data_IF_726844589269
#
_entry.id   IF_726844589269
#
_cell.length_a   1.000
_cell.length_b   1.000
_cell.length_c   1.000
_cell.angle_alpha   90.00
_cell.angle_beta   90.00
_cell.angle_gamma   90.00
#
_symmetry.space_group_name_H-M   'P 1'
#
loop_
_entity.id
_entity.type
_entity.pdbx_description
1 polymer ?
#
# COMPACT_ATOMS: atom_id res chain seq x y z
N UNK A 1 -91.81 5.44 -81.96
CA UNK A 1 -90.79 6.14 -82.44
C UNK A 1 -89.43 5.72 -81.84
N UNK A 2 -89.15 4.76 -82.54
CA UNK A 2 -87.73 4.47 -83.61
C UNK A 2 -86.63 4.95 -82.63
N UNK A 3 -85.71 3.58 -82.81
CA UNK A 3 -85.43 2.62 -83.77
C UNK A 3 -83.73 2.40 -84.06
N UNK A 4 -83.25 1.34 -83.73
CA UNK A 4 -82.07 1.00 -84.21
C UNK A 4 -80.80 1.80 -84.35
N UNK A 5 -79.53 0.47 -84.67
CA UNK A 5 -78.90 -0.55 -84.59
C UNK A 5 -77.28 -0.07 -83.97
N UNK A 6 -76.32 -1.02 -83.67
CA UNK A 6 -76.47 -2.64 -83.99
C UNK A 6 -75.11 -2.84 -83.99
N UNK A 7 -75.14 -4.23 -83.17
CA UNK A 7 -73.57 -5.50 -84.16
C UNK A 7 -72.07 -4.52 -83.34
N UNK A 8 -71.94 -5.77 -82.54
CA UNK A 8 -70.27 -6.51 -82.50
C UNK A 8 -69.62 -6.62 -83.75
N UNK A 9 -68.38 -7.86 -84.16
CA UNK A 9 -67.16 -7.82 -82.82
C UNK A 9 -65.91 -7.77 -82.99
N UNK A 10 -64.75 -8.20 -82.60
CA UNK A 10 -63.74 -8.89 -82.75
C UNK A 10 -62.23 -8.05 -83.02
N UNK A 11 -61.25 -8.23 -82.89
CA UNK A 11 -60.49 -9.14 -82.21
C UNK A 11 -58.82 -8.84 -82.74
N UNK A 12 -57.48 -9.07 -81.81
CA UNK A 12 -56.29 -9.53 -82.32
C UNK A 12 -54.87 -8.31 -82.47
N UNK A 13 -54.46 -8.65 -81.63
CA UNK A 13 -52.65 -8.46 -81.96
C UNK A 13 -52.21 -7.54 -83.07
N UNK A 14 -51.24 -6.90 -82.63
CA UNK A 14 -50.00 -6.84 -83.33
C UNK A 14 -49.24 -5.76 -83.04
N UNK A 15 -47.73 -5.84 -82.17
CA UNK A 15 -46.45 -5.14 -82.12
C UNK A 15 -46.33 -3.99 -83.60
N UNK A 16 -45.96 -2.67 -83.14
CA UNK A 16 -44.64 -2.26 -83.36
C UNK A 16 -44.08 -1.07 -83.16
N UNK A 17 -42.72 -1.77 -83.12
CA UNK A 17 -41.45 -0.65 -82.81
C UNK A 17 -40.96 0.47 -82.61
N UNK A 18 -40.12 1.17 -82.08
CA UNK A 18 -39.35 2.45 -82.47
C UNK A 18 -39.16 3.30 -82.52
N UNK A 19 -39.02 4.53 -81.52
CA UNK A 19 -38.74 5.96 -82.53
C UNK A 19 -37.95 6.56 -81.12
N UNK A 20 -37.07 6.38 -80.44
CA UNK A 20 -36.02 7.21 -79.79
C UNK A 20 -34.99 8.46 -80.59
N UNK A 21 -35.89 9.60 -80.35
CA UNK A 21 -35.70 10.71 -80.89
C UNK A 21 -34.22 11.46 -80.03
N UNK A 22 -33.01 11.11 -80.26
CA UNK A 22 -31.87 11.49 -79.56
C UNK A 22 -31.73 12.96 -79.74
N UNK A 23 -31.91 14.01 -79.06
CA UNK A 23 -31.34 15.29 -79.03
C UNK A 23 -30.26 15.42 -78.43
N UNK A 24 -29.20 15.58 -79.55
CA UNK A 24 -27.95 16.05 -79.07
C UNK A 24 -27.38 17.31 -78.21
N UNK A 25 -27.61 16.90 -76.96
CA UNK A 25 -26.84 18.36 -75.72
C UNK A 25 -25.90 19.01 -76.43
N UNK A 26 -25.73 20.09 -76.42
CA UNK A 26 -23.70 20.82 -76.69
C UNK A 26 -22.91 19.66 -75.33
N UNK A 27 -22.00 19.75 -75.77
CA UNK A 27 -20.78 18.83 -74.87
C UNK A 27 -20.40 20.05 -73.59
N UNK A 28 -20.69 21.20 -74.20
CA UNK A 28 -20.43 22.29 -72.76
C UNK A 28 -21.49 22.17 -71.60
N UNK A 29 -22.74 22.27 -72.20
CA UNK A 29 -23.84 21.99 -71.25
C UNK A 29 -24.06 20.82 -70.06
N UNK A 30 -23.44 19.52 -71.08
CA UNK A 30 -23.15 18.25 -69.77
C UNK A 30 -22.21 18.43 -69.19
N UNK A 31 -20.84 19.19 -69.51
CA UNK A 31 -19.73 19.51 -68.62
C UNK A 31 -20.40 20.37 -67.18
N UNK A 32 -21.14 21.15 -67.67
CA UNK A 32 -21.82 22.54 -66.54
C UNK A 32 -22.48 21.76 -65.74
N UNK A 33 -23.42 21.12 -66.24
CA UNK A 33 -24.73 20.35 -65.42
C UNK A 33 -23.22 19.24 -64.57
N UNK A 34 -22.34 18.35 -65.16
CA UNK A 34 -21.72 17.24 -64.27
C UNK A 34 -21.01 17.85 -62.89
N UNK A 35 -20.55 19.22 -63.25
CA UNK A 35 -20.02 20.36 -62.61
C UNK A 35 -20.75 20.14 -61.22
N UNK A 36 -22.24 20.47 -61.77
CA UNK A 36 -23.07 21.51 -60.76
C UNK A 36 -23.74 19.99 -60.13
N UNK A 37 -23.74 18.92 -60.63
CA UNK A 37 -24.11 17.88 -59.82
C UNK A 37 -23.26 17.70 -59.38
N UNK A 38 -22.00 17.09 -59.57
CA UNK A 38 -20.73 16.63 -58.48
C UNK A 38 -20.66 17.50 -57.60
N UNK A 39 -20.42 19.23 -57.89
CA UNK A 39 -20.64 20.04 -56.70
C UNK A 39 -21.63 19.79 -55.55
N UNK A 40 -23.05 20.13 -55.85
CA UNK A 40 -24.36 19.69 -55.14
C UNK A 40 -24.17 17.82 -54.43
N UNK A 41 -23.63 17.34 -54.97
CA UNK A 41 -23.69 15.66 -54.47
C UNK A 41 -22.52 15.76 -53.29
N UNK A 42 -21.30 16.37 -53.79
CA UNK A 42 -20.36 16.50 -52.84
C UNK A 42 -20.59 17.85 -51.64
N UNK A 43 -20.97 18.41 -51.54
CA UNK A 43 -21.96 19.41 -50.67
C UNK A 43 -22.85 18.63 -49.47
N UNK A 44 -23.89 17.74 -50.38
CA UNK A 44 -24.57 16.90 -49.66
C UNK A 44 -24.19 15.58 -48.81
N UNK A 45 -22.87 15.40 -49.59
CA UNK A 45 -21.87 14.25 -48.72
C UNK A 45 -21.21 14.86 -47.60
N UNK A 46 -20.83 15.89 -47.98
CA UNK A 46 -19.95 16.22 -46.71
C UNK A 46 -20.93 16.93 -45.02
N UNK A 47 -22.31 17.24 -45.92
CA UNK A 47 -23.33 17.48 -44.78
C UNK A 47 -23.54 16.44 -44.26
N UNK A 48 -24.15 15.30 -44.85
CA UNK A 48 -24.34 14.50 -43.99
C UNK A 48 -23.20 13.63 -43.44
N UNK A 49 -21.90 13.51 -43.61
CA UNK A 49 -20.82 13.38 -43.12
C UNK A 49 -20.26 14.20 -41.75
N UNK A 50 -20.41 14.75 -41.74
CA UNK A 50 -20.72 16.07 -40.52
C UNK A 50 -21.76 16.19 -39.78
N UNK A 51 -23.16 15.73 -40.04
CA UNK A 51 -24.37 15.81 -39.41
C UNK A 51 -24.13 13.74 -38.72
N UNK A 52 -23.77 12.90 -38.87
CA UNK A 52 -23.54 11.62 -38.88
C UNK A 52 -21.90 12.07 -37.72
N UNK A 53 -21.30 12.46 -37.92
CA UNK A 53 -20.20 12.61 -37.13
C UNK A 53 -20.59 13.58 -35.77
N UNK A 54 -21.43 14.66 -36.21
CA UNK A 54 -21.79 15.10 -34.50
C UNK A 54 -22.72 14.45 -33.93
N UNK A 55 -23.53 13.28 -34.72
CA UNK A 55 -24.49 12.45 -33.84
C UNK A 55 -23.64 11.78 -33.35
N UNK A 56 -22.50 10.89 -33.90
CA UNK A 56 -21.02 10.13 -32.90
C UNK A 56 -20.83 10.62 -31.74
N UNK A 57 -19.83 12.38 -31.80
CA UNK A 57 -19.98 12.78 -31.04
C UNK A 57 -20.78 13.09 -29.77
N UNK A 58 -22.12 13.45 -30.56
CA UNK A 58 -23.06 13.36 -29.26
C UNK A 58 -23.39 12.16 -28.18
N UNK A 59 -23.62 11.29 -29.14
CA UNK A 59 -23.28 9.79 -28.62
C UNK A 59 -22.35 9.61 -27.61
N UNK A 60 -21.48 9.58 -28.16
CA UNK A 60 -19.93 9.60 -27.15
C UNK A 60 -20.08 10.27 -25.93
N UNK A 61 -20.45 11.45 -26.18
CA UNK A 61 -20.51 12.90 -25.40
C UNK A 61 -22.06 12.12 -23.63
N UNK A 62 -22.70 11.96 -24.59
CA UNK A 62 -24.08 11.03 -23.52
C UNK A 62 -23.35 9.68 -23.01
N UNK A 63 -23.21 8.80 -23.18
CA UNK A 63 -21.93 7.59 -23.37
C UNK A 63 -21.37 8.10 -22.19
N UNK A 64 -20.02 8.85 -22.19
CA UNK A 64 -19.01 9.70 -21.31
C UNK A 64 -19.88 9.80 -20.17
N UNK A 65 -20.89 10.86 -20.41
CA UNK A 65 -22.08 11.39 -19.18
C UNK A 65 -22.54 10.50 -18.34
N UNK A 66 -23.18 9.14 -19.05
CA UNK A 66 -23.92 8.29 -18.46
C UNK A 66 -22.56 7.42 -17.35
N UNK A 67 -21.58 7.66 -17.91
CA UNK A 67 -20.31 6.71 -17.31
C UNK A 67 -19.90 7.75 -15.71
N UNK A 68 -19.99 8.77 -15.92
CA UNK A 68 -19.52 9.60 -14.79
C UNK A 68 -20.60 9.64 -13.74
N UNK A 69 -21.95 9.72 -14.55
CA UNK A 69 -23.16 9.71 -13.44
C UNK A 69 -23.28 8.06 -12.90
N UNK A 70 -22.65 7.03 -13.21
CA UNK A 70 -23.06 5.93 -12.59
C UNK A 70 -22.59 5.67 -11.50
N UNK A 71 -21.91 6.73 -10.91
CA UNK A 71 -20.84 6.09 -9.50
C UNK A 71 -22.15 6.73 -8.44
N UNK A 72 -23.37 6.38 -8.66
CA UNK A 72 -23.90 6.29 -7.04
C UNK A 72 -24.27 4.67 -7.13
N UNK A 73 -23.79 3.98 -5.89
CA UNK A 73 -24.21 2.70 -5.51
C UNK A 73 -25.87 2.29 -5.46
N UNK A 74 -26.38 1.44 -6.20
CA UNK A 74 -27.43 0.97 -6.29
C UNK A 74 -28.23 0.30 -4.59
N UNK A 75 -27.27 0.28 -4.11
CA UNK A 75 -27.86 -0.20 -2.93
C UNK A 75 -26.70 -0.04 -1.40
N UNK A 76 -25.93 0.80 -1.68
CA UNK A 76 -25.57 1.68 -0.17
C UNK A 76 -24.12 0.70 0.08
N UNK A 77 -24.08 -0.40 -0.73
CA UNK A 77 -22.86 -1.44 -0.68
C UNK A 77 -21.64 -1.05 -1.24
N UNK A 78 -20.36 -0.93 -0.86
CA UNK A 78 -19.29 -0.36 -1.02
C UNK A 78 -18.38 -1.61 -1.99
N UNK A 79 -18.77 -1.35 -3.24
CA UNK A 79 -17.76 -2.73 -4.09
C UNK A 79 -16.20 -1.86 -4.69
N UNK A 80 -15.74 -1.15 -3.92
CA UNK A 80 -14.51 -0.75 -4.25
C UNK A 80 -13.37 -1.60 -3.79
N UNK A 81 -12.22 -1.89 -4.68
CA UNK A 81 -11.11 -3.18 -4.32
C UNK A 81 -11.31 -2.89 -2.97
N UNK A 82 -10.57 -1.89 -1.92
CA UNK A 82 -10.31 -1.61 -0.75
C UNK A 82 -11.32 -1.78 0.17
N UNK A 83 -12.72 -1.96 0.13
CA UNK A 83 -13.53 -2.63 0.58
C UNK A 83 -13.91 -4.07 0.64
N UNK A 84 -13.88 -4.76 -0.62
CA UNK A 84 -13.63 -6.04 -0.63
C UNK A 84 -12.44 -6.87 -0.16
N UNK A 85 -11.32 -6.18 -0.35
CA UNK A 85 -10.35 -6.71 0.48
C UNK A 85 -10.40 -6.62 1.99
N UNK A 86 -10.94 -5.47 2.66
CA UNK A 86 -10.66 -5.29 4.02
C UNK A 86 -11.76 -5.81 4.62
N UNK A 87 -13.11 -6.08 3.74
CA UNK A 87 -13.96 -7.07 4.49
C UNK A 87 -13.65 -8.49 4.42
N UNK A 88 -12.80 -9.11 3.36
CA UNK A 88 -12.43 -10.07 3.12
C UNK A 88 -11.45 -10.62 4.56
N UNK A 89 -10.27 -9.83 4.91
CA UNK A 89 -9.43 -9.79 6.15
C UNK A 89 -10.23 -9.94 7.18
N UNK A 90 -10.93 -8.83 7.57
CA UNK A 90 -12.05 -9.29 8.58
C UNK A 90 -12.67 -10.70 8.66
N UNK A 91 -13.40 -10.78 7.75
CA UNK A 91 -14.27 -12.03 7.85
C UNK A 91 -13.40 -12.99 8.06
N UNK A 92 -12.00 -12.95 7.60
CA UNK A 92 -11.21 -14.46 7.76
C UNK A 92 -11.00 -14.30 8.91
N UNK A 93 -11.01 -13.30 9.74
CA UNK A 93 -10.45 -13.33 11.22
C UNK A 93 -11.66 -13.62 12.37
N UNK A 94 -12.51 -13.67 11.95
CA UNK A 94 -13.48 -13.85 12.63
C UNK A 94 -14.11 -15.70 13.13
N UNK A 95 -14.43 -15.65 14.44
CA UNK A 95 -15.21 -16.92 14.26
C UNK A 95 -16.46 -17.07 14.57
N UNK A 96 -17.53 -16.66 13.74
CA UNK A 96 -18.64 -16.51 13.73
C UNK A 96 -19.42 -17.50 14.47
N UNK A 97 -18.97 -19.44 15.28
CA UNK A 97 -19.50 -20.08 15.75
C UNK A 97 -19.61 -19.83 17.46
N UNK A 98 -18.81 -18.33 17.74
CA UNK A 98 -18.40 -18.02 19.37
C UNK A 98 -19.62 -16.58 19.13
N UNK A 99 -20.50 -16.41 20.18
CA UNK A 99 -21.33 -15.31 20.85
C UNK A 99 -20.43 -14.32 21.04
N UNK A 100 -20.70 -12.82 20.33
CA UNK A 100 -20.20 -11.72 20.31
C UNK A 100 -20.82 -11.15 21.60
N UNK A 101 -21.73 -11.40 22.20
CA UNK A 101 -22.31 -10.51 23.48
C UNK A 101 -21.46 -11.37 24.66
N UNK A 102 -20.86 -13.00 24.37
CA UNK A 102 -20.08 -13.72 25.60
C UNK A 102 -18.40 -13.46 25.52
N UNK A 103 -18.49 -14.24 24.25
CA UNK A 103 -16.73 -13.37 23.70
C UNK A 103 -15.99 -12.92 22.85
N UNK A 104 -16.39 -11.04 23.23
CA UNK A 104 -16.34 -11.03 21.56
C UNK A 104 -14.66 -11.17 20.95
N UNK A 105 -14.23 -11.24 21.63
CA UNK A 105 -12.62 -11.58 21.37
C UNK A 105 -12.61 -13.06 20.70
N UNK A 106 -13.30 -14.00 21.25
CA UNK A 106 -12.85 -14.97 20.26
C UNK A 106 -14.17 -14.88 18.88
N UNK A 107 -15.18 -14.28 18.87
CA UNK A 107 -15.73 -14.25 17.83
C UNK A 107 -14.98 -12.92 16.67
N UNK A 108 -14.50 -11.91 17.18
CA UNK A 108 -13.47 -11.12 15.89
C UNK A 108 -12.17 -12.17 15.51
N UNK A 109 -11.28 -12.56 16.50
CA UNK A 109 -10.02 -12.34 16.74
C UNK A 109 -10.06 -13.89 16.52
N UNK A 110 -10.72 -15.36 16.90
CA UNK A 110 -10.81 -16.57 16.97
C UNK A 110 -10.56 -17.60 15.85
N UNK A 111 -10.88 -16.78 14.52
CA UNK A 111 -10.58 -17.11 13.09
C UNK A 111 -8.58 -16.62 12.83
N UNK A 112 -8.27 -15.77 12.63
CA UNK A 112 -7.13 -15.73 13.22
C UNK A 112 -6.03 -16.18 14.05
N UNK A 113 -6.59 -16.40 15.11
CA UNK A 113 -5.54 -17.26 16.22
C UNK A 113 -5.53 -18.90 15.61
N UNK A 114 -6.62 -19.11 15.01
CA UNK A 114 -6.55 -20.61 14.67
C UNK A 114 -5.38 -20.95 13.11
N UNK A 115 -5.64 -19.49 12.85
CA UNK A 115 -5.13 -19.40 10.96
C UNK A 115 -3.36 -18.94 11.15
N UNK A 116 -2.92 -18.75 12.18
CA UNK A 116 -1.61 -17.63 12.68
C UNK A 116 -0.81 -18.26 14.15
N UNK A 117 -0.21 -19.30 13.69
CA UNK A 117 1.09 -19.49 14.52
C UNK A 117 2.05 -18.38 14.97
N UNK A 118 2.37 -18.64 16.52
CA UNK A 118 3.24 -17.55 16.63
C UNK A 118 4.69 -18.46 16.05
N UNK A 119 5.76 -17.80 15.13
CA UNK A 119 6.54 -17.97 14.89
C UNK A 119 7.71 -18.34 15.51
N UNK A 120 8.47 -19.45 15.08
CA UNK A 120 9.35 -19.41 16.34
C UNK A 120 10.40 -18.70 16.62
N UNK A 121 10.73 -17.49 16.41
CA UNK A 121 11.22 -16.04 16.21
C UNK A 121 10.78 -15.98 17.20
N UNK A 122 9.62 -15.11 17.28
CA UNK A 122 8.60 -14.68 18.47
C UNK A 122 7.99 -14.92 19.62
N UNK A 123 8.22 -14.28 21.02
CA UNK A 123 7.23 -14.52 21.78
C UNK A 123 5.53 -14.23 21.96
N UNK A 124 5.19 -13.63 20.97
CA UNK A 124 3.94 -13.00 20.71
C UNK A 124 3.76 -12.84 19.56
N UNK A 125 2.27 -13.04 18.38
CA UNK A 125 2.22 -12.87 17.23
C UNK A 125 0.80 -12.08 17.01
N UNK A 126 0.69 -10.83 16.78
CA UNK A 126 -0.50 -10.10 16.33
C UNK A 126 -0.14 -8.96 15.70
N UNK A 127 -1.66 -8.28 14.84
CA UNK A 127 -1.28 -6.85 13.97
C UNK A 127 -0.08 -6.07 14.51
N UNK A 128 0.15 -6.07 15.45
CA UNK A 128 1.23 -4.86 15.69
C UNK A 128 2.47 -5.06 15.32
N UNK A 129 2.72 -6.81 15.41
CA UNK A 129 3.92 -7.39 15.14
C UNK A 129 3.88 -7.64 13.94
N UNK A 130 2.36 -7.90 12.87
CA UNK A 130 3.12 -7.93 11.32
C UNK A 130 2.90 -6.93 10.88
N UNK A 131 2.74 -5.55 11.48
CA UNK A 131 2.55 -4.13 10.59
C UNK A 131 4.54 -3.94 11.06
N UNK A 132 5.10 -4.45 12.10
CA UNK A 132 6.43 -3.63 12.70
C UNK A 132 7.13 -4.70 11.43
N UNK A 133 7.14 -5.67 11.03
CA UNK A 133 7.58 -6.57 10.16
C UNK A 133 7.58 -6.56 8.79
N UNK A 134 6.32 -5.71 8.43
CA UNK A 134 6.15 -4.98 7.62
C UNK A 134 7.33 -3.75 6.86
N UNK A 135 6.92 -2.83 8.25
CA UNK A 135 7.92 -1.64 8.31
C UNK A 135 9.19 -1.85 8.31
N UNK A 136 9.91 -3.00 9.18
CA UNK A 136 11.15 -3.15 8.95
C UNK A 136 11.60 -3.95 7.52
N UNK A 137 10.59 -4.75 6.73
CA UNK A 137 11.57 -4.86 5.42
C UNK A 137 11.29 -3.73 4.31
N UNK A 138 10.58 -3.27 4.49
CA UNK A 138 10.48 -1.78 3.70
C UNK A 138 12.07 -0.71 4.54
N UNK A 139 12.31 -0.74 5.56
CA UNK A 139 13.16 -0.08 6.12
C UNK A 139 14.49 -0.52 5.44
N UNK A 140 14.55 -2.00 5.62
CA UNK A 140 15.46 -2.84 4.78
C UNK A 140 15.94 -2.63 3.47
N UNK A 141 14.56 -2.53 2.65
CA UNK A 141 14.66 -2.03 1.35
C UNK A 141 15.78 -0.91 0.92
N UNK A 142 15.22 0.09 1.81
CA UNK A 142 15.62 1.65 1.83
C UNK A 142 16.98 1.45 1.94
N UNK A 143 17.19 0.95 2.84
CA UNK A 143 18.76 1.04 3.16
C UNK A 143 19.56 0.17 2.09
N UNK A 144 18.95 -0.84 1.82
CA UNK A 144 20.14 -2.01 0.72
C UNK A 144 19.91 -1.05 -0.54
N UNK A 145 18.79 -0.16 -1.22
CA UNK A 145 18.67 0.15 -2.06
C UNK A 145 19.71 1.64 -3.04
N UNK A 146 20.69 0.62 -3.67
CA UNK A 146 21.65 2.07 -4.59
C UNK A 146 20.93 3.51 -4.62
N UNK A 147 19.98 3.47 -5.27
CA UNK A 147 18.97 4.93 -5.61
C UNK A 147 19.01 5.67 -4.42
N UNK A 148 18.62 5.23 -3.07
CA UNK A 148 18.05 5.72 -1.63
C UNK A 148 19.51 6.43 -1.19
N UNK A 149 20.67 5.51 -1.12
CA UNK A 149 21.87 5.72 -1.09
C UNK A 149 22.67 7.04 -1.89
N UNK A 150 22.31 7.52 -2.93
CA UNK A 150 22.99 7.88 -3.75
C UNK A 150 21.70 9.49 -3.89
N UNK A 151 20.47 9.71 -3.77
CA UNK A 151 19.65 10.84 -3.10
C UNK A 151 20.25 11.53 -1.94
N UNK A 152 20.41 10.33 -0.77
CA UNK A 152 21.24 10.30 0.60
C UNK A 152 22.93 10.79 1.12
N UNK A 153 23.10 11.10 -0.11
CA UNK A 153 25.15 11.10 -0.10
C UNK A 153 25.42 12.11 0.56
N UNK A 154 24.71 13.20 0.50
CA UNK A 154 25.19 14.21 1.10
C UNK A 154 24.54 14.57 2.79
N UNK A 155 23.86 13.83 2.82
CA UNK A 155 23.00 13.40 4.43
C UNK A 155 23.83 12.68 4.97
N UNK A 156 24.59 13.42 6.25
CA UNK A 156 25.46 13.18 7.14
C UNK A 156 24.46 12.19 8.29
N UNK A 157 23.40 12.48 8.56
CA UNK A 157 22.45 11.95 9.68
C UNK A 157 22.15 10.03 9.17
N UNK A 158 22.01 10.27 7.67
CA UNK A 158 21.03 9.25 6.72
C UNK A 158 22.78 8.62 6.51
N UNK A 159 23.75 8.83 6.51
CA UNK A 159 24.78 8.07 6.13
C UNK A 159 25.06 7.31 7.36
N UNK A 160 25.11 7.82 8.85
CA UNK A 160 25.72 7.49 9.66
C UNK A 160 24.45 6.46 9.96
N UNK A 161 23.19 6.43 9.67
CA UNK A 161 22.38 5.08 9.85
C UNK A 161 22.83 3.76 9.03
N UNK A 162 22.93 4.55 7.20
CA UNK A 162 23.33 3.18 6.33
C UNK A 162 24.66 2.23 7.38
N UNK A 163 25.44 3.61 8.12
CA UNK A 163 27.41 2.72 8.19
C UNK A 163 26.96 2.09 9.27
N UNK A 164 25.52 2.26 10.29
CA UNK A 164 25.39 1.52 11.33
C UNK A 164 24.61 0.23 11.33
N UNK A 165 24.16 0.02 9.94
CA UNK A 165 23.31 -0.99 9.61
C UNK A 165 24.16 -2.17 8.88
N UNK A 166 25.34 -1.39 7.96
CA UNK A 166 26.22 -2.17 7.59
C UNK A 166 27.25 -2.99 8.43
N UNK A 167 27.53 -1.64 9.35
CA UNK A 167 28.33 -2.87 10.89
C UNK A 167 27.69 -3.67 11.87
N UNK A 168 26.22 -3.82 11.51
CA UNK A 168 25.30 -4.21 12.54
C UNK A 168 25.11 -5.76 11.75
N UNK A 169 25.31 -5.73 10.08
CA UNK A 169 25.26 -6.97 9.73
C UNK A 169 26.55 -7.62 8.68
N UNK A 170 26.99 -7.17 9.67
CA UNK A 170 28.83 -7.99 9.04
C UNK A 170 29.19 -9.04 10.04
N UNK A 171 28.87 -9.71 10.10
CA UNK A 171 28.84 -10.85 10.99
C UNK A 171 29.84 -11.95 11.17
N UNK A 172 30.68 -11.46 9.77
CA UNK A 172 31.86 -12.11 9.65
C UNK A 172 32.68 -11.41 10.40
N UNK A 173 32.87 -9.87 10.62
CA UNK A 173 33.84 -8.86 11.36
C UNK A 173 33.15 -9.55 12.81
N UNK A 174 32.17 -9.23 13.26
CA UNK A 174 31.84 -9.88 14.79
C UNK A 174 32.15 -10.94 14.85
N UNK A 175 32.06 -11.90 14.60
CA UNK A 175 33.05 -13.08 14.81
C UNK A 175 34.19 -13.40 14.77
N UNK A 176 34.95 -12.71 13.81
CA UNK A 176 36.50 -12.63 13.59
C UNK A 176 36.49 -11.66 15.11
N UNK A 177 36.20 -10.67 16.02
CA UNK A 177 36.47 -9.63 16.71
C UNK A 177 35.76 -10.96 17.94
N UNK A 178 35.26 -11.37 18.22
CA UNK A 178 34.66 -12.44 19.04
C UNK A 178 34.38 -11.69 20.68
N UNK A 179 34.56 -11.83 21.53
CA UNK A 179 34.51 -11.16 23.15
C UNK A 179 35.63 -10.45 23.05
N UNK A 180 37.00 -9.86 22.48
CA UNK A 180 37.41 -8.83 22.63
C UNK A 180 37.01 -7.31 22.96
N UNK A 181 36.06 -6.97 22.02
CA UNK A 181 35.57 -5.94 22.49
C UNK A 181 34.82 -5.52 23.97
N UNK A 182 34.40 -6.53 24.42
CA UNK A 182 33.87 -6.51 25.77
C UNK A 182 35.13 -7.12 26.75
N UNK A 183 35.80 -7.57 26.35
CA UNK A 183 37.08 -7.92 27.49
C UNK A 183 37.81 -6.80 27.55
N UNK A 184 38.42 -5.97 26.86
CA UNK A 184 39.01 -4.35 26.46
C UNK A 184 37.93 -3.39 27.29
N UNK A 185 36.91 -3.42 27.21
CA UNK A 185 35.88 -2.61 27.57
C UNK A 185 35.90 -2.94 29.59
N UNK A 186 35.73 -4.40 29.64
CA UNK A 186 35.83 -4.72 31.25
C UNK A 186 36.95 -3.58 32.05
N UNK A 187 38.27 -3.84 31.44
CA UNK A 187 39.19 -3.82 31.46
C UNK A 187 39.32 -2.68 31.78
N UNK A 188 38.67 -1.25 31.27
CA UNK A 188 38.70 0.13 31.19
C UNK A 188 37.69 0.30 32.42
N UNK A 189 37.15 -0.81 33.01
CA UNK A 189 36.83 -0.63 34.73
C UNK A 189 37.37 -1.16 35.85
N UNK A 190 38.47 -1.66 35.29
CA UNK A 190 39.65 -1.74 36.84
C UNK A 190 39.09 -3.65 36.69
N UNK A 191 39.06 -3.99 35.77
CA UNK A 191 38.34 -5.81 35.56
C UNK A 191 37.32 -6.07 36.41
N UNK A 192 37.09 -7.38 36.51
CA UNK A 192 35.67 -8.28 37.01
C UNK A 192 36.81 -9.26 37.82
N UNK A 193 36.46 -9.54 39.01
CA UNK A 193 36.94 -10.67 39.60
C UNK A 193 36.80 -11.90 39.34
N UNK A 194 35.64 -12.06 38.44
CA UNK A 194 35.06 -13.56 37.69
C UNK A 194 36.01 -13.71 36.41
N UNK A 195 36.49 -13.10 35.73
CA UNK A 195 37.43 -13.06 34.30
C UNK A 195 38.53 -12.45 34.75
N UNK A 196 39.31 -12.33 35.80
CA UNK A 196 40.57 -11.84 35.88
C UNK A 196 41.84 -12.98 36.13
N UNK A 197 41.10 -13.60 36.78
CA UNK A 197 42.08 -14.93 36.97
C UNK A 197 43.12 -14.26 38.64
N UNK A 198 42.67 -13.66 39.35
CA UNK A 198 42.57 -13.08 40.58
C UNK A 198 43.33 -12.10 40.51
N UNK A 199 43.63 -11.07 39.07
CA UNK A 199 44.01 -9.85 38.98
C UNK A 199 43.54 -8.83 39.74
N UNK A 200 42.31 -8.79 40.17
CA UNK A 200 41.40 -7.67 40.36
C UNK A 200 41.72 -7.38 41.88
N UNK A 201 41.89 -6.24 42.25
CA UNK A 201 42.12 -6.08 43.65
C UNK A 201 40.98 -4.29 44.21
N UNK A 202 40.97 -5.05 45.44
CA UNK A 202 39.62 -3.89 45.97
C UNK A 202 40.12 -2.15 46.03
N UNK A 203 41.76 -2.20 45.58
CA UNK A 203 42.15 -1.04 45.97
C UNK A 203 42.55 -0.29 44.63
N UNK A 204 42.05 -1.15 43.82
CA UNK A 204 42.39 -0.43 41.93
C UNK A 204 40.99 0.06 41.64
N UNK A 205 40.15 -0.49 42.53
CA UNK A 205 38.51 -0.40 41.94
C UNK A 205 37.52 0.95 42.95
N UNK A 206 37.08 1.82 42.38
CA UNK A 206 36.52 2.93 43.41
C UNK A 206 35.06 2.81 42.83
N UNK A 207 33.81 2.64 43.60
CA UNK A 207 32.50 2.49 43.45
C UNK A 207 32.12 3.81 42.72
N UNK A 208 32.28 4.79 42.99
CA UNK A 208 31.81 6.00 42.85
C UNK A 208 32.50 6.24 41.28
N UNK A 209 33.41 6.18 41.06
CA UNK A 209 34.08 6.20 39.52
C UNK A 209 32.89 5.32 38.51
N UNK A 210 33.40 3.98 39.26
CA UNK A 210 32.79 2.84 38.22
C UNK A 210 31.49 3.17 38.03
N UNK A 211 30.16 3.60 38.90
CA UNK A 211 29.10 3.94 38.36
C UNK A 211 28.60 5.36 37.73
N UNK A 212 29.93 6.18 37.95
CA UNK A 212 29.60 7.53 37.00
C UNK A 212 29.36 6.76 36.07
N UNK A 213 31.15 6.55 35.70
CA UNK A 213 30.99 5.75 34.05
C UNK A 213 30.38 4.68 33.93
N UNK A 214 29.46 3.95 34.08
CA UNK A 214 28.90 3.09 33.62
C UNK A 214 27.78 3.76 33.66
N UNK A 215 26.98 4.28 34.20
CA UNK A 215 25.83 5.10 33.83
C UNK A 215 26.31 6.55 32.75
N UNK A 216 26.74 7.07 32.65
CA UNK A 216 27.09 8.18 32.25
C UNK A 216 27.78 7.75 30.39
N UNK A 217 28.63 6.58 30.61
CA UNK A 217 28.72 5.97 29.18
C UNK A 217 28.27 5.30 28.50
N UNK A 218 27.73 4.09 28.86
CA UNK A 218 26.76 3.05 28.84
C UNK A 218 25.55 3.14 28.56
N UNK A 219 24.81 3.90 29.85
CA UNK A 219 23.45 4.30 29.67
C UNK A 219 23.32 3.05 31.17
N UNK A 220 23.42 2.43 31.42
CA UNK A 220 23.25 1.44 32.25
C UNK A 220 23.42 1.78 33.58
N UNK A 221 22.41 1.27 34.56
CA UNK A 221 21.61 1.68 35.56
C UNK A 221 21.72 0.84 36.82
N UNK A 222 22.91 0.36 36.71
CA UNK A 222 23.18 -0.35 38.29
C UNK A 222 22.36 0.01 39.34
N UNK A 223 21.60 -0.29 40.22
CA UNK A 223 21.04 0.24 41.36
C UNK A 223 20.08 0.85 41.52
N UNK A 224 20.07 2.09 40.76
CA UNK A 224 19.21 2.71 40.30
C UNK A 224 19.29 3.69 38.96
N UNK A 225 18.63 4.65 38.48
CA UNK A 225 18.28 5.42 37.53
C UNK A 225 18.64 6.57 37.66
N UNK A 226 19.33 7.14 37.06
CA UNK A 226 19.29 8.29 37.22
C UNK A 226 18.98 9.26 35.68
N UNK A 227 18.26 10.04 35.49
CA UNK A 227 17.90 10.35 34.22
C UNK A 227 17.02 12.07 34.35
N UNK A 228 17.18 12.65 33.46
CA UNK A 228 16.63 13.67 33.48
C UNK A 228 15.22 14.32 32.84
N UNK A 229 14.27 14.29 33.57
CA UNK A 229 12.87 14.77 32.67
C UNK A 229 12.28 16.60 33.00
N UNK A 230 11.11 16.57 32.58
CA UNK A 230 10.19 17.63 33.00
C UNK A 230 9.97 17.69 34.38
N UNK A 231 9.89 18.84 35.01
CA UNK A 231 9.33 18.88 36.72
C UNK A 231 7.82 18.79 36.81
N UNK A 232 7.17 17.58 37.31
CA UNK A 232 5.98 17.63 37.49
C UNK A 232 5.39 18.95 37.89
N UNK A 233 5.72 19.36 38.94
CA UNK A 233 5.31 21.15 39.00
C UNK A 233 5.69 22.05 38.18
N UNK A 234 6.49 22.10 37.41
CA UNK A 234 6.78 23.16 36.42
C UNK A 234 7.39 22.37 35.35
N UNK A 235 6.69 21.92 34.16
CA UNK A 235 7.14 21.31 32.71
C UNK A 235 7.98 22.62 31.83
N UNK A 236 8.30 23.41 32.07
CA UNK A 236 9.33 24.60 32.00
C UNK A 236 10.45 23.93 31.80
N UNK A 237 10.81 23.39 33.42
CA UNK A 237 12.13 23.26 33.57
C UNK A 237 12.25 21.63 33.63
N UNK A 238 13.55 21.20 33.62
CA UNK A 238 14.21 20.05 33.53
C UNK A 238 14.89 19.73 35.30
N UNK A 239 14.44 18.48 35.61
CA UNK A 239 14.90 18.10 36.97
C UNK A 239 15.54 16.55 36.71
N UNK A 240 16.41 16.20 37.60
CA UNK A 240 17.61 15.10 37.97
C UNK A 240 16.10 14.09 38.67
N UNK A 241 15.84 12.98 38.53
CA UNK A 241 14.99 12.04 38.58
C UNK A 241 15.82 11.20 38.83
N UNK A 242 15.57 9.97 40.28
CA UNK A 242 16.06 9.03 40.80
C UNK A 242 14.96 8.17 41.03
N UNK A 243 15.03 6.79 40.01
CA UNK A 243 14.25 5.83 40.57
C UNK A 243 14.65 4.24 40.74
N UNK A 244 13.82 3.51 41.03
CA UNK A 244 14.61 2.11 41.10
C UNK A 244 15.09 1.26 39.90
N UNK A 245 16.37 0.51 39.99
CA UNK A 245 16.62 0.02 38.48
C UNK A 245 17.35 -1.15 39.21
N UNK A 246 18.32 -2.01 38.37
CA UNK A 246 19.33 -2.82 38.80
C UNK A 246 18.98 -4.24 38.58
N UNK A 247 17.41 -4.80 38.06
CA UNK A 247 16.94 -5.91 38.12
C UNK A 247 17.19 -6.74 36.47
N UNK A 248 18.07 -7.63 36.21
CA UNK A 248 18.19 -8.25 35.07
C UNK A 248 17.05 -9.43 34.56
N UNK A 249 15.50 -9.31 35.76
CA UNK A 249 14.51 -9.94 34.87
C UNK A 249 13.39 -9.27 35.20
N UNK A 250 12.49 -9.72 34.58
CA UNK A 250 10.78 -9.41 35.10
C UNK A 250 10.55 -9.61 36.19
N UNK A 251 9.47 -8.44 36.75
CA UNK A 251 9.02 -8.87 38.02
C UNK A 251 8.39 -10.36 38.32
N UNK A 252 7.49 -11.14 37.06
CA UNK A 252 6.43 -12.11 37.18
C UNK A 252 8.13 -13.33 37.22
N UNK A 253 9.35 -12.99 36.81
CA UNK A 253 10.15 -14.45 37.05
C UNK A 253 10.38 -14.09 38.54
N UNK A 254 10.36 -13.22 39.37
CA UNK A 254 10.77 -13.12 40.62
C UNK A 254 10.01 -13.40 41.48
N UNK A 255 8.61 -13.33 41.13
CA UNK A 255 7.56 -13.03 42.14
C UNK A 255 6.56 -14.57 41.84
N UNK A 256 6.71 -15.28 40.38
CA UNK A 256 5.91 -16.35 40.48
C UNK A 256 6.60 -17.94 40.71
N UNK A 257 5.81 -17.99 41.79
CA UNK A 257 6.30 -19.49 42.83
C UNK A 257 5.65 -20.13 41.67
N UNK A 258 6.78 -20.90 40.84
CA UNK A 258 6.11 -22.65 39.84
C UNK A 258 5.32 -23.01 40.16
N UNK A 259 4.30 -23.04 40.86
CA UNK A 259 2.89 -23.81 41.32
C UNK A 259 1.46 -23.39 40.81
N UNK A 260 1.45 -22.27 39.70
CA UNK A 260 0.43 -21.77 39.62
C UNK A 260 -0.06 -22.03 37.93
N UNK A 261 0.58 -22.64 37.10
CA UNK A 261 -0.03 -22.70 35.87
C UNK A 261 0.05 -24.37 35.39
N UNK A 262 -0.90 -24.78 36.15
CA UNK A 262 -1.94 -26.23 35.93
C UNK A 262 -3.31 -25.53 36.37
N UNK A 263 -3.69 -24.47 35.31
CA UNK A 263 -5.33 -24.68 35.28
C UNK A 263 -5.40 -24.37 33.75
#
# INVERSE_FOLDING_TARGET
MASHTGNTPLAENSDYNNGEIFFNQPKSLKRVLDRYVRQRNTFLATTVLLFVACIVLLVCFIVLKRTENSASPADGICNSLGCISNVAEIISSMNFSADPCDNFYNYACGGWERDNDIPDTESSWGQFDILNLANDNVLKKLVKDPKTKLIYKDNAAVQKAFKYYETCMNRSRINDQGAQPLIDLIADYHSWNVTGNGTWREESWNFTTAMIAIQRKWYANPFFAISTGADYYNSTVNVIELDQSGLGMTKDNYLNNGTDDEK
#
